data_IF_074316829112
#
_entry.id   IF_074316829112
#
_cell.length_a   1.000
_cell.length_b   1.000
_cell.length_c   1.000
_cell.angle_alpha   90.00
_cell.angle_beta   90.00
_cell.angle_gamma   90.00
#
_symmetry.space_group_name_H-M   'P 1'
#
loop_
_entity.id
_entity.type
_entity.pdbx_description
1 polymer ?
#
# COMPACT_ATOMS: atom_id res chain seq x y z
N UNK A 1 3.02 31.09 -8.35
CA UNK A 1 2.34 30.26 -9.05
C UNK A 1 1.72 29.42 -8.18
N UNK A 2 0.08 28.82 -7.72
CA UNK A 2 -0.11 27.97 -6.45
C UNK A 2 0.14 27.05 -7.31
N UNK A 3 0.86 25.36 -7.07
CA UNK A 3 1.01 24.55 -7.55
C UNK A 3 -0.62 23.65 -7.11
N UNK A 4 -1.26 23.52 -7.96
CA UNK A 4 -2.44 22.85 -7.67
C UNK A 4 -2.20 21.43 -7.01
N UNK A 5 -2.88 20.97 -6.16
CA UNK A 5 -2.91 19.41 -5.49
C UNK A 5 -1.56 19.45 -4.73
N UNK A 6 -1.08 20.30 -4.37
CA UNK A 6 0.30 20.74 -3.18
C UNK A 6 -0.30 21.89 -2.30
N UNK A 7 -0.37 22.85 -2.96
CA UNK A 7 -0.77 23.95 -2.18
C UNK A 7 -2.13 23.99 -1.19
N UNK A 8 -3.45 23.82 -1.54
CA UNK A 8 -4.48 23.39 -1.07
C UNK A 8 -4.22 22.32 -0.11
N UNK A 9 -3.86 21.41 -0.38
CA UNK A 9 -3.43 20.41 0.96
C UNK A 9 -2.56 20.98 2.01
N UNK A 10 -2.14 22.29 1.81
CA UNK A 10 -1.35 22.96 2.91
C UNK A 10 -1.68 24.54 3.54
N UNK A 11 -2.93 24.59 3.30
CA UNK A 11 -3.83 25.58 3.86
C UNK A 11 -4.04 25.55 5.24
N UNK A 12 -3.00 26.57 6.49
CA UNK A 12 -3.36 26.34 7.81
C UNK A 12 -4.98 27.20 7.24
N UNK A 13 -5.73 27.71 7.11
CA UNK A 13 -6.56 28.12 7.61
C UNK A 13 -7.99 26.90 7.32
N UNK A 14 -7.51 26.77 6.44
CA UNK A 14 -8.70 24.92 6.17
C UNK A 14 -8.23 24.09 7.10
N UNK A 15 -7.14 23.84 7.53
CA UNK A 15 -6.21 22.72 8.57
C UNK A 15 -7.02 23.64 9.94
N UNK A 16 -7.33 24.90 10.54
CA UNK A 16 -7.46 25.27 11.59
C UNK A 16 -9.13 25.20 11.75
N UNK A 17 -9.78 25.32 10.80
CA UNK A 17 -11.44 25.08 10.30
C UNK A 17 -11.69 23.64 10.95
N UNK A 18 -11.10 22.91 10.01
CA UNK A 18 -11.08 21.33 10.44
C UNK A 18 -10.95 21.06 11.80
N UNK A 19 -9.80 21.33 12.30
CA UNK A 19 -9.86 21.31 13.77
C UNK A 19 -11.08 21.66 14.74
N UNK A 20 -11.84 22.56 14.29
CA UNK A 20 -12.39 23.30 15.27
C UNK A 20 -13.71 22.63 14.97
N UNK A 21 -13.85 22.23 13.47
CA UNK A 21 -15.40 21.45 13.50
C UNK A 21 -14.79 20.09 14.50
N UNK A 22 -13.63 19.61 14.29
CA UNK A 22 -13.36 17.87 15.24
C UNK A 22 -13.91 18.63 16.20
N UNK A 23 -13.36 19.91 17.07
CA UNK A 23 -13.63 19.99 18.43
C UNK A 23 -14.98 20.17 18.81
N UNK A 24 -15.91 20.49 18.07
CA UNK A 24 -17.66 20.47 17.80
C UNK A 24 -18.25 19.46 17.97
N UNK A 25 -17.24 18.62 17.00
CA UNK A 25 -18.03 16.69 16.97
C UNK A 25 -17.90 16.44 18.02
N UNK A 26 -16.73 16.39 18.36
CA UNK A 26 -16.13 15.63 19.65
C UNK A 26 -17.08 15.92 20.81
N UNK A 27 -17.38 17.35 21.41
CA UNK A 27 -18.30 17.62 22.39
C UNK A 27 -17.44 17.36 23.61
N UNK A 28 -18.30 16.42 24.24
CA UNK A 28 -17.42 16.03 25.62
C UNK A 28 -16.88 14.72 25.28
N UNK A 29 -16.93 13.96 24.21
CA UNK A 29 -17.04 12.72 24.23
C UNK A 29 -15.00 12.61 24.27
N UNK A 30 -14.46 11.69 24.26
CA UNK A 30 -13.06 11.15 24.58
C UNK A 30 -12.94 10.20 22.75
N UNK A 31 -12.33 10.54 22.22
CA UNK A 31 -11.57 9.29 21.11
C UNK A 31 -10.18 8.98 20.99
N UNK A 32 -10.23 8.05 21.16
CA UNK A 32 -8.69 7.19 20.52
C UNK A 32 -8.47 6.56 18.87
N UNK A 33 -7.60 7.36 17.73
CA UNK A 33 -7.86 6.38 16.96
C UNK A 33 -6.26 6.70 16.77
N UNK A 34 -5.68 4.85 16.28
CA UNK A 34 -4.85 4.21 15.81
C UNK A 34 -4.04 4.93 14.43
N UNK A 35 -3.01 5.00 14.16
CA UNK A 35 -3.11 5.18 12.51
C UNK A 35 -2.20 4.26 12.54
N UNK A 36 -2.03 3.72 11.23
CA UNK A 36 -1.14 2.27 10.81
C UNK A 36 -0.13 2.97 9.78
N UNK A 37 0.31 4.00 9.52
CA UNK A 37 0.82 4.47 8.11
C UNK A 37 2.07 5.29 8.37
N UNK A 38 3.22 5.35 7.66
CA UNK A 38 4.70 5.93 8.62
C UNK A 38 4.60 7.44 7.61
N UNK A 39 3.81 7.25 6.84
CA UNK A 39 3.62 8.13 6.05
C UNK A 39 1.87 9.49 6.86
N UNK A 40 2.19 8.84 7.68
CA UNK A 40 0.73 9.36 8.26
C UNK A 40 1.27 9.86 9.48
N UNK A 41 2.13 9.27 10.09
CA UNK A 41 3.40 9.32 11.64
C UNK A 41 3.99 10.34 11.23
N UNK A 42 4.45 10.50 10.21
CA UNK A 42 6.14 11.64 9.52
C UNK A 42 5.12 13.07 9.67
N UNK A 43 3.78 13.21 8.78
CA UNK A 43 3.25 14.03 8.65
C UNK A 43 2.58 14.68 9.69
N UNK A 44 1.93 14.04 10.66
CA UNK A 44 1.19 14.54 12.11
C UNK A 44 2.47 14.71 12.86
N UNK A 45 3.70 14.21 12.99
CA UNK A 45 4.77 15.27 13.62
C UNK A 45 5.60 15.99 13.07
N UNK A 46 5.52 16.12 12.00
CA UNK A 46 6.12 17.35 11.19
C UNK A 46 5.24 18.50 11.01
N UNK A 47 4.17 18.06 11.26
CA UNK A 47 3.30 19.28 10.82
C UNK A 47 2.56 19.75 12.29
N UNK A 48 3.03 19.02 13.42
CA UNK A 48 2.56 19.06 15.12
C UNK A 48 0.87 18.96 15.14
N UNK A 49 0.23 18.45 14.38
CA UNK A 49 -1.09 18.02 14.29
C UNK A 49 -1.82 17.54 15.69
N UNK A 50 -0.73 16.73 16.54
CA UNK A 50 -1.49 16.43 17.82
C UNK A 50 -1.66 17.89 19.03
N UNK A 51 -0.76 18.74 18.26
CA UNK A 51 -0.44 19.36 19.41
C UNK A 51 -1.99 20.54 19.27
N UNK A 52 -2.76 20.96 17.92
CA UNK A 52 -3.60 21.20 17.44
C UNK A 52 -5.17 20.60 17.44
N UNK A 53 -5.24 19.68 17.91
CA UNK A 53 -5.80 18.63 18.04
C UNK A 53 -6.91 18.94 19.56
N UNK A 54 -8.23 19.43 19.89
CA UNK A 54 -8.91 18.97 20.64
C UNK A 54 -8.09 17.89 21.98
N UNK A 55 -7.96 18.00 22.84
CA UNK A 55 -7.94 17.27 23.82
C UNK A 55 -8.36 15.99 24.32
N UNK A 56 -10.04 16.28 23.62
CA UNK A 56 -10.64 14.79 23.32
C UNK A 56 -10.30 13.65 22.36
N UNK A 57 -9.35 14.23 21.92
CA UNK A 57 -8.99 13.60 20.67
C UNK A 57 -7.42 12.84 20.54
N UNK A 58 -7.10 11.85 20.81
CA UNK A 58 -5.80 11.23 21.05
C UNK A 58 -5.77 10.10 20.02
N UNK A 59 -4.47 10.83 19.56
CA UNK A 59 -3.86 9.64 18.41
C UNK A 59 -2.70 8.86 18.93
N UNK A 60 -3.08 7.50 18.21
CA UNK A 60 -1.76 6.37 19.08
C UNK A 60 -1.25 6.11 17.90
N UNK A 61 0.35 6.03 17.79
CA UNK A 61 0.52 5.46 16.64
C UNK A 61 0.77 3.85 16.53
N UNK A 62 0.55 2.81 15.48
CA UNK A 62 0.36 1.69 15.36
C UNK A 62 1.56 1.07 14.35
N UNK A 63 1.40 -0.08 14.05
CA UNK A 63 3.03 -0.71 13.61
C UNK A 63 3.07 -0.69 12.10
N UNK A 64 2.54 0.55 11.64
CA UNK A 64 3.03 1.22 10.17
C UNK A 64 2.05 0.23 9.46
N UNK A 65 2.03 0.72 8.14
CA UNK A 65 1.47 -0.26 6.98
C UNK A 65 2.07 -1.30 6.20
N UNK A 66 0.94 -1.98 5.59
CA UNK A 66 2.36 -3.61 4.93
C UNK A 66 2.90 -2.88 4.09
N UNK A 67 3.08 -1.82 3.26
CA UNK A 67 4.27 -1.03 2.58
C UNK A 67 5.43 -0.63 3.21
N UNK A 68 5.33 0.03 4.65
CA UNK A 68 6.32 0.58 5.53
C UNK A 68 7.19 -0.49 6.59
N UNK A 69 6.71 -1.47 6.76
CA UNK A 69 6.66 -2.65 7.58
C UNK A 69 7.37 -3.90 6.49
N UNK A 70 7.41 -3.67 5.23
CA UNK A 70 7.73 -4.84 4.51
C UNK A 70 9.57 -5.27 4.89
N UNK A 71 9.99 -6.06 4.82
CA UNK A 71 11.40 -6.38 5.20
C UNK A 71 12.05 -6.17 4.10
N UNK A 72 13.13 -5.53 3.47
CA UNK A 72 13.79 -5.11 2.53
C UNK A 72 14.50 -6.28 1.66
N UNK A 73 14.55 -7.50 2.44
CA UNK A 73 14.90 -8.43 1.44
C UNK A 73 13.72 -9.70 1.41
N UNK A 74 12.21 -9.07 1.41
CA UNK A 74 11.38 -9.07 0.56
C UNK A 74 10.47 -8.59 -0.54
N UNK A 75 11.37 -7.02 -0.96
CA UNK A 75 11.48 -6.53 -1.97
C UNK A 75 12.80 -6.65 -3.02
N UNK A 76 13.92 -7.36 -2.12
CA UNK A 76 14.95 -7.90 -3.43
C UNK A 76 14.71 -8.98 -3.57
N UNK A 77 13.51 -10.01 -2.80
CA UNK A 77 12.41 -11.07 -3.74
C UNK A 77 12.02 -10.83 -4.74
N UNK A 78 11.36 -10.04 -4.62
CA UNK A 78 10.17 -9.22 -5.51
C UNK A 78 11.18 -8.56 -6.63
N UNK A 79 12.20 -8.37 -6.35
CA UNK A 79 12.83 -7.62 -8.08
C UNK A 79 14.08 -8.89 -8.72
N UNK A 80 13.79 -9.60 -7.72
CA UNK A 80 14.61 -11.10 -8.39
C UNK A 80 13.80 -11.62 -9.49
N UNK A 81 12.57 -11.94 -8.57
CA UNK A 81 11.12 -12.64 -9.71
C UNK A 81 10.90 -11.71 -10.55
N UNK A 82 11.09 -10.31 -10.33
CA UNK A 82 10.68 -9.44 -11.58
C UNK A 82 11.77 -9.38 -12.63
N UNK A 83 12.97 -9.91 -12.42
CA UNK A 83 14.11 -9.69 -13.40
C UNK A 83 14.01 -11.27 -13.94
N UNK A 84 13.04 -12.28 -13.59
CA UNK A 84 13.20 -13.67 -14.45
C UNK A 84 12.44 -13.87 -15.48
N UNK A 85 13.11 -14.00 -16.62
CA UNK A 85 12.91 -14.19 -17.98
C UNK A 85 11.28 -14.69 -18.09
N UNK A 86 10.70 -14.19 -18.55
CA UNK A 86 9.29 -14.97 -18.88
C UNK A 86 8.28 -14.69 -17.77
N UNK A 87 8.75 -13.69 -16.54
CA UNK A 87 8.12 -13.59 -15.68
C UNK A 87 7.19 -11.86 -16.06
N UNK A 88 6.27 -12.08 -15.61
CA UNK A 88 5.01 -10.86 -16.17
C UNK A 88 5.25 -10.59 -14.66
N UNK A 89 6.22 -9.44 -13.46
CA UNK A 89 5.65 -9.17 -12.05
C UNK A 89 4.45 -7.83 -12.02
N UNK A 90 3.65 -8.13 -11.42
CA UNK A 90 2.67 -7.13 -11.27
C UNK A 90 2.41 -7.26 -9.99
N UNK A 91 2.46 -5.72 -9.31
CA UNK A 91 1.74 -5.36 -7.91
C UNK A 91 0.85 -4.28 -7.79
N UNK A 92 0.83 -3.61 -6.93
CA UNK A 92 0.34 -2.15 -6.57
C UNK A 92 1.23 -1.37 -6.73
N UNK A 93 0.74 -0.15 -7.06
CA UNK A 93 1.37 1.44 -7.55
C UNK A 93 2.54 1.80 -6.32
N UNK A 94 2.12 1.69 -5.18
CA UNK A 94 2.62 2.59 -4.29
C UNK A 94 4.03 1.34 -4.02
N UNK A 95 3.74 -0.04 -4.51
CA UNK A 95 5.10 -0.88 -3.88
C UNK A 95 6.28 -0.58 -5.04
N UNK A 96 6.24 -0.05 -6.36
CA UNK A 96 6.82 0.54 -7.52
C UNK A 96 8.05 1.38 -6.99
N UNK A 97 8.27 1.83 -5.79
CA UNK A 97 8.98 2.88 -5.22
C UNK A 97 9.72 2.13 -4.14
N UNK A 98 8.95 1.35 -3.33
CA UNK A 98 9.78 0.94 -2.00
C UNK A 98 11.24 0.34 -2.64
N UNK A 99 12.05 1.19 -1.92
CA UNK A 99 13.56 0.46 -2.10
C UNK A 99 13.81 -0.76 -1.37
N UNK A 100 14.45 -1.69 -1.76
CA UNK A 100 15.09 -2.77 -1.91
C UNK A 100 16.65 -2.82 -1.41
N UNK A 101 17.65 -3.33 -1.22
CA UNK A 101 18.97 -3.63 -1.08
C UNK A 101 19.40 -3.23 -2.83
N UNK A 102 18.38 -3.65 -3.71
CA UNK A 102 18.86 -4.35 -5.04
C UNK A 102 17.89 -3.19 -5.82
N UNK A 103 17.96 -1.96 -5.31
CA UNK A 103 17.01 -0.94 -5.52
C UNK A 103 15.21 -1.04 -5.78
N UNK A 104 14.18 -0.74 -6.32
CA UNK A 104 13.18 -0.60 -6.53
C UNK A 104 12.99 -1.38 -7.26
N UNK A 105 11.19 -2.08 -7.88
CA UNK A 105 10.70 -2.50 -8.91
C UNK A 105 10.50 -1.34 -10.23
N UNK A 106 10.32 -0.18 -9.76
CA UNK A 106 10.61 0.89 -11.14
C UNK A 106 11.89 0.83 -11.59
N UNK A 107 13.09 0.11 -11.11
CA UNK A 107 14.57 0.38 -11.41
C UNK A 107 14.75 -1.07 -12.07
N UNK A 108 13.78 -1.41 -11.97
CA UNK A 108 13.68 -2.94 -12.41
C UNK A 108 13.67 -3.14 -13.49
N UNK A 109 12.21 -2.39 -13.41
CA UNK A 109 11.26 -2.10 -15.25
C UNK A 109 12.39 -1.17 -16.05
N UNK A 110 12.90 -0.33 -15.76
CA UNK A 110 13.78 0.74 -15.87
C UNK A 110 15.31 -0.11 -16.75
N UNK A 111 15.59 -1.54 -16.22
CA UNK A 111 16.17 -2.55 -16.32
C UNK A 111 15.96 -3.25 -17.66
N UNK A 112 14.55 -3.51 -18.02
CA UNK A 112 13.66 -4.25 -18.90
C UNK A 112 12.95 -5.06 -18.26
N UNK A 113 12.90 -5.83 -16.97
CA UNK A 113 12.19 -6.31 -16.24
C UNK A 113 10.38 -6.14 -16.98
N UNK A 114 9.64 -7.39 -16.80
CA UNK A 114 8.07 -6.71 -17.43
C UNK A 114 7.47 -6.36 -15.88
N UNK A 115 7.42 -5.32 -15.37
CA UNK A 115 6.75 -5.04 -14.04
C UNK A 115 5.68 -3.56 -14.75
N UNK A 116 4.15 -4.47 -14.14
CA UNK A 116 3.00 -3.80 -14.55
C UNK A 116 2.09 -3.43 -13.11
N UNK A 117 1.95 -2.68 -13.01
CA UNK A 117 0.95 -1.80 -11.65
C UNK A 117 -0.54 -2.20 -11.89
N UNK A 118 -1.06 -2.54 -11.43
CA UNK A 118 -2.35 -3.60 -11.14
C UNK A 118 -3.50 -2.46 -10.02
N UNK A 119 -4.73 -2.37 -10.06
CA UNK A 119 -5.50 -2.15 -8.90
C UNK A 119 -6.21 -3.33 -8.12
N UNK A 120 -5.92 -4.60 -8.63
CA UNK A 120 -6.26 -5.39 -7.87
C UNK A 120 -6.41 -6.72 -8.07
N UNK A 121 -6.39 -7.97 -7.47
CA UNK A 121 -5.35 -8.95 -8.06
C UNK A 121 -6.20 -9.89 -9.06
N UNK A 122 -7.39 -9.16 -9.19
CA UNK A 122 -7.92 -9.74 -10.25
C UNK A 122 -7.46 -9.17 -12.11
N UNK A 123 -6.98 -8.05 -11.83
CA UNK A 123 -6.13 -7.32 -12.62
C UNK A 123 -4.88 -8.41 -13.58
N UNK A 124 -4.72 -8.87 -12.47
CA UNK A 124 -3.20 -9.99 -12.53
C UNK A 124 -3.52 -11.18 -12.96
N UNK A 125 -4.71 -11.55 -12.84
CA UNK A 125 -5.39 -12.63 -13.13
C UNK A 125 -5.64 -12.58 -14.84
N UNK A 126 -6.39 -11.28 -15.11
CA UNK A 126 -6.61 -10.96 -16.52
C UNK A 126 -5.52 -10.94 -17.21
N UNK A 127 -3.75 -9.82 -16.47
CA UNK A 127 -2.93 -10.49 -17.61
C UNK A 127 -2.57 -11.78 -17.84
N UNK A 128 -2.81 -13.20 -17.02
CA UNK A 128 -2.18 -14.20 -17.35
C UNK A 128 -3.19 -15.10 -18.25
N UNK A 129 -4.22 -14.54 -18.42
CA UNK A 129 -5.14 -15.32 -19.42
C UNK A 129 -5.00 -14.28 -20.59
N UNK A 130 -4.31 -13.04 -20.54
CA UNK A 130 -4.16 -12.59 -21.69
C UNK A 130 -2.58 -12.91 -22.17
N UNK A 131 -1.57 -13.54 -21.44
CA UNK A 131 -0.31 -13.92 -21.90
C UNK A 131 0.19 -15.51 -21.31
N UNK A 132 -0.51 -16.28 -22.02
CA UNK A 132 -0.76 -18.00 -21.53
C UNK A 132 0.84 -18.40 -21.70
N UNK A 133 1.57 -17.64 -22.25
CA UNK A 133 3.29 -18.21 -22.30
C UNK A 133 4.40 -17.68 -21.25
N UNK A 134 3.58 -16.71 -20.75
CA UNK A 134 4.64 -15.91 -19.32
C UNK A 134 4.05 -16.62 -18.24
N UNK A 135 4.70 -16.85 -16.97
CA UNK A 135 4.05 -16.84 -15.64
C UNK A 135 3.73 -15.30 -15.28
N UNK A 136 2.74 -14.74 -14.80
CA UNK A 136 2.63 -14.14 -14.14
C UNK A 136 2.50 -13.98 -12.60
N UNK A 137 3.09 -13.33 -12.18
CA UNK A 137 3.55 -13.15 -10.65
C UNK A 137 2.72 -11.57 -9.94
N UNK A 138 1.57 -11.76 -8.86
CA UNK A 138 1.31 -10.90 -8.19
C UNK A 138 1.53 -10.71 -6.73
N UNK A 139 2.35 -10.04 -6.68
CA UNK A 139 2.80 -9.52 -5.80
C UNK A 139 1.24 -8.64 -4.28
N UNK A 140 1.49 -9.52 -3.48
CA UNK A 140 0.22 -9.43 -2.67
C UNK A 140 0.70 -9.23 -1.32
N UNK A 141 0.51 -7.51 -1.09
CA UNK A 141 1.44 -6.81 -0.18
C UNK A 141 -0.44 -5.58 0.60
N UNK A 142 -0.67 -6.09 1.80
CA UNK A 142 -1.82 -5.58 2.29
C UNK A 142 -1.77 -5.86 3.89
N UNK A 143 -2.96 -5.67 4.35
CA UNK A 143 -3.73 -6.45 5.85
C UNK A 143 -4.54 -7.29 5.66
N UNK A 144 -5.01 -8.11 7.02
CA UNK A 144 -5.68 -9.66 6.43
C UNK A 144 -7.39 -8.68 5.95
N UNK A 145 -7.35 -7.43 5.49
CA UNK A 145 -8.65 -7.19 4.98
C UNK A 145 -8.54 -7.36 3.21
N UNK A 146 -7.15 -7.31 2.77
CA UNK A 146 -6.63 -7.47 1.25
C UNK A 146 -6.55 -8.80 0.88
N UNK A 147 -6.83 -10.16 2.03
CA UNK A 147 -6.02 -11.45 1.81
C UNK A 147 -7.39 -12.06 1.25
N UNK A 148 -8.96 -11.54 1.35
CA UNK A 148 -9.67 -12.75 0.99
C UNK A 148 -9.86 -12.15 -0.28
N UNK A 149 -9.78 -10.70 -1.35
CA UNK A 149 -9.67 -10.61 -2.55
C UNK A 149 -8.69 -11.76 -3.22
N UNK A 150 -7.47 -11.87 -2.75
CA UNK A 150 -6.18 -12.75 -2.94
C UNK A 150 -6.90 -14.00 -3.56
N UNK A 151 -7.48 -14.19 -2.20
CA UNK A 151 -7.80 -15.81 -2.10
C UNK A 151 -8.92 -15.85 -3.21
N UNK A 152 -9.63 -15.17 -3.59
CA UNK A 152 -10.74 -15.34 -4.46
C UNK A 152 -10.22 -15.28 -5.64
N UNK A 153 -9.72 -14.47 -5.49
CA UNK A 153 -8.61 -14.30 -7.48
C UNK A 153 -7.97 -15.91 -7.23
N UNK A 154 -7.28 -16.57 -6.65
CA UNK A 154 -6.72 -18.23 -6.44
C UNK A 154 -7.93 -18.95 -6.75
N UNK A 155 -9.01 -18.91 -6.20
CA UNK A 155 -10.20 -19.80 -6.41
C UNK A 155 -10.38 -19.70 -8.00
N UNK A 156 -10.28 -18.46 -8.42
CA UNK A 156 -11.34 -18.12 -9.68
C UNK A 156 -10.45 -18.52 -10.76
N UNK A 157 -8.81 -18.90 -10.53
CA UNK A 157 -7.93 -18.76 -11.14
C UNK A 157 -7.66 -20.35 -11.79
N UNK A 158 -8.20 -20.86 -10.55
CA UNK A 158 -8.23 -22.51 -10.68
C UNK A 158 -9.50 -23.02 -11.29
N UNK A 159 -10.67 -22.34 -10.79
CA UNK A 159 -11.67 -22.74 -11.85
C UNK A 159 -11.91 -22.48 -12.96
N UNK A 160 -11.22 -21.63 -13.50
CA UNK A 160 -11.10 -21.52 -15.13
C UNK A 160 -9.71 -21.58 -15.87
N UNK A 161 -8.67 -23.13 -14.96
CA UNK A 161 -7.69 -23.54 -15.16
C UNK A 161 -6.83 -23.04 -15.76
N UNK A 162 -6.36 -21.17 -15.29
CA UNK A 162 -5.19 -20.59 -15.13
C UNK A 162 -4.29 -20.88 -14.83
N UNK A 163 -3.19 -21.67 -15.33
CA UNK A 163 -2.30 -22.59 -14.41
C UNK A 163 -0.85 -20.96 -13.99
N UNK A 164 -0.90 -20.18 -15.12
CA UNK A 164 0.15 -19.42 -15.24
C UNK A 164 0.37 -18.15 -14.04
N UNK A 165 -0.38 -18.21 -12.91
CA UNK A 165 -0.63 -17.07 -12.51
C UNK A 165 -0.39 -17.85 -10.73
N UNK A 166 0.38 -16.68 -10.42
CA UNK A 166 1.27 -16.84 -8.94
C UNK A 166 1.03 -15.91 -8.12
N UNK A 167 0.94 -15.79 -6.95
CA UNK A 167 0.97 -15.05 -5.79
C UNK A 167 2.45 -15.01 -4.52
N UNK A 168 3.12 -13.81 -4.75
CA UNK A 168 3.93 -13.78 -4.28
C UNK A 168 3.28 -13.15 -2.58
N UNK A 169 3.09 -13.77 -1.71
CA UNK A 169 1.98 -13.30 -0.73
C UNK A 169 2.94 -12.81 0.80
N UNK A 170 2.84 -11.33 1.22
CA UNK A 170 3.26 -10.51 1.63
C UNK A 170 2.22 -9.70 2.88
N UNK A 171 1.30 -10.73 2.88
CA UNK A 171 0.14 -10.17 3.89
C UNK A 171 0.27 -10.01 5.38
N UNK A 172 0.24 -8.55 6.11
CA UNK A 172 0.77 -8.71 7.36
C UNK A 172 -0.22 -8.63 8.14
N UNK A 173 -0.71 -9.29 9.04
CA UNK A 173 -1.77 -9.49 10.11
C UNK A 173 -1.50 -8.57 11.47
N UNK A 174 -2.43 -7.71 11.81
CA UNK A 174 -2.53 -6.85 12.94
C UNK A 174 -3.69 -8.08 14.01
N UNK A 175 -2.05 -8.30 14.81
CA UNK A 175 -3.22 -9.54 16.21
C UNK A 175 -3.52 -8.14 16.84
N UNK A 176 -4.95 -8.41 17.39
CA UNK A 176 -5.47 -7.89 18.29
C UNK A 176 -4.81 -8.04 19.53
N UNK A 177 -4.38 -7.09 20.43
CA UNK A 177 -3.88 -6.84 21.71
C UNK A 177 -4.53 -7.67 22.57
#
# INVERSE_FOLDING_TARGET
>A
MSKRFVDEYRDPVAARRLVARIADLAGDDSFKFMEVCGGHTHTIYRHGIEHVLPRSVELVHGPGCPVCVIPMGRVDDAIALAETPGVIFTSFGDMMRVPGGRGTLLEAKARGADVRFVYSPLDALRIAVEHPASEVVFFAVGFETTAPSTAVTLLKARKDDVRNFRVFSNHVTIVPP
#
